data_IF_134963797338
#
_entry.id   IF_134963797338
#
_cell.length_a   1.000
_cell.length_b   1.000
_cell.length_c   1.000
_cell.angle_alpha   90.00
_cell.angle_beta   90.00
_cell.angle_gamma   90.00
#
_symmetry.space_group_name_H-M   'P 1'
#
loop_
_entity.id
_entity.type
_entity.pdbx_description
1 polymer ?
#
# COMPACT_ATOMS: atom_id res chain seq x y z
N UNK A 1 -3.36 -33.26 -11.29
CA UNK A 1 -3.99 -33.35 -10.85
C UNK A 1 -3.97 -32.37 -9.77
N UNK A 2 -5.39 -31.66 -9.25
CA UNK A 2 -5.86 -29.98 -9.20
C UNK A 2 -5.07 -29.51 -8.59
N UNK A 3 -4.43 -28.64 -8.97
CA UNK A 3 -3.86 -27.03 -8.00
C UNK A 3 -4.97 -26.44 -7.21
N UNK A 4 -6.31 -26.78 -7.32
CA UNK A 4 -7.12 -25.68 -7.08
C UNK A 4 -8.38 -26.62 -5.74
N UNK A 5 -7.98 -27.84 -5.69
CA UNK A 5 -8.40 -28.92 -4.99
C UNK A 5 -7.17 -29.20 -3.31
N UNK A 6 -5.94 -28.96 -3.74
CA UNK A 6 -4.92 -28.93 -2.78
C UNK A 6 -4.78 -27.38 -2.11
N UNK A 7 -5.34 -26.62 -3.23
CA UNK A 7 -5.64 -24.66 -2.37
C UNK A 7 -6.16 -24.75 -1.37
N UNK A 8 -7.54 -25.37 -1.35
CA UNK A 8 -8.72 -25.28 -0.82
C UNK A 8 -8.13 -26.07 0.47
N UNK A 9 -7.97 -27.19 0.36
CA UNK A 9 -7.60 -28.17 1.68
C UNK A 9 -6.17 -27.39 2.67
N UNK A 10 -5.32 -27.05 1.52
CA UNK A 10 -4.29 -26.13 2.63
C UNK A 10 -4.67 -24.91 2.70
N UNK A 11 -5.98 -24.29 2.69
CA UNK A 11 -6.58 -22.77 3.35
C UNK A 11 -6.87 -23.29 4.34
N UNK A 12 -7.89 -24.05 4.58
CA UNK A 12 -8.81 -24.91 5.24
C UNK A 12 -7.76 -25.24 6.55
N UNK A 13 -6.96 -26.19 5.77
CA UNK A 13 -5.85 -26.45 6.99
C UNK A 13 -4.93 -25.33 7.91
N UNK A 14 -4.97 -24.21 7.64
CA UNK A 14 -4.32 -23.28 7.48
C UNK A 14 -4.88 -22.35 8.67
N UNK A 15 -6.21 -22.33 8.16
CA UNK A 15 -7.26 -21.93 9.41
C UNK A 15 -7.61 -22.34 10.40
N UNK A 16 -7.68 -24.38 10.48
CA UNK A 16 -7.77 -24.81 11.26
C UNK A 16 -6.51 -24.71 12.63
N UNK A 17 -5.07 -25.03 11.68
CA UNK A 17 -3.93 -24.70 12.72
C UNK A 17 -3.85 -23.83 13.67
N UNK A 18 -4.22 -22.40 12.79
CA UNK A 18 -4.24 -21.11 13.22
C UNK A 18 -5.47 -20.46 14.17
N UNK A 19 -6.35 -21.49 14.70
CA UNK A 19 -6.98 -21.28 15.96
C UNK A 19 -6.86 -22.11 16.99
N UNK A 20 -6.56 -21.24 18.47
CA UNK A 20 -7.69 -21.68 19.57
C UNK A 20 -8.49 -23.16 19.77
N UNK A 21 -8.74 -23.20 18.83
CA UNK A 21 -10.00 -24.65 19.15
C UNK A 21 -9.26 -25.92 18.82
N UNK A 22 -8.34 -25.70 17.78
CA UNK A 22 -7.38 -27.21 17.89
C UNK A 22 -6.63 -27.74 19.13
N UNK A 23 -5.88 -26.43 19.47
CA UNK A 23 -4.65 -26.81 20.88
C UNK A 23 -6.02 -27.15 21.76
N UNK A 24 -6.87 -26.56 22.12
CA UNK A 24 -8.42 -27.12 22.80
C UNK A 24 -8.98 -28.91 22.56
N UNK A 25 -8.92 -29.00 21.42
CA UNK A 25 -9.58 -30.19 21.00
C UNK A 25 -8.06 -31.72 21.37
N UNK A 26 -7.06 -31.30 20.84
CA UNK A 26 -5.94 -31.99 21.14
C UNK A 26 -5.65 -32.00 22.48
N UNK A 27 -5.34 -31.33 23.30
CA UNK A 27 -5.68 -31.08 24.89
C UNK A 27 -6.93 -31.87 25.37
N UNK A 28 -8.14 -32.09 25.10
CA UNK A 28 -8.81 -32.84 25.23
C UNK A 28 -8.80 -34.07 24.58
N UNK A 29 -8.72 -34.59 24.01
CA UNK A 29 -7.72 -36.03 23.29
C UNK A 29 -7.08 -36.46 24.59
N UNK A 30 -6.16 -35.97 24.40
CA UNK A 30 -4.94 -36.00 25.64
C UNK A 30 -5.78 -36.38 26.49
N UNK A 31 -6.18 -35.53 27.13
CA UNK A 31 -6.99 -36.08 28.29
C UNK A 31 -7.48 -37.01 28.47
N UNK A 32 -8.86 -37.45 27.44
CA UNK A 32 -9.70 -38.34 27.73
C UNK A 32 -8.84 -39.72 27.31
N UNK A 33 -7.70 -39.84 26.48
CA UNK A 33 -6.67 -40.67 26.52
C UNK A 33 -5.83 -41.47 27.91
N UNK A 34 -6.11 -40.27 28.64
CA UNK A 34 -5.45 -40.74 29.45
C UNK A 34 -6.47 -41.06 31.31
N UNK A 35 -7.92 -40.52 30.77
CA UNK A 35 -8.68 -41.02 31.68
C UNK A 35 -8.92 -42.42 31.40
N UNK A 36 -9.09 -42.91 30.44
CA UNK A 36 -9.69 -44.09 29.68
C UNK A 36 -9.06 -45.39 30.31
N UNK A 37 -7.64 -44.87 29.86
CA UNK A 37 -6.63 -45.83 30.33
C UNK A 37 -6.27 -46.09 31.35
N UNK A 38 -6.28 -44.35 32.61
CA UNK A 38 -6.63 -44.82 33.75
C UNK A 38 -7.60 -45.67 34.74
N UNK A 39 -8.82 -44.86 34.23
CA UNK A 39 -10.11 -45.64 34.73
C UNK A 39 -10.19 -47.23 34.23
N UNK A 40 -9.88 -47.41 33.08
CA UNK A 40 -9.67 -49.11 32.67
C UNK A 40 -9.35 -49.83 33.93
N UNK A 41 -9.65 -51.11 34.37
CA UNK A 41 -8.93 -52.36 35.28
C UNK A 41 -8.12 -52.52 34.42
N UNK A 42 -6.47 -53.15 35.34
CA UNK A 42 -5.57 -53.19 35.00
C UNK A 42 -5.60 -54.46 34.15
N UNK A 43 -6.90 -55.09 34.01
CA UNK A 43 -6.48 -56.38 32.83
C UNK A 43 -6.90 -55.93 31.60
N UNK A 44 -7.23 -54.82 31.43
CA UNK A 44 -7.87 -54.65 30.28
C UNK A 44 -7.36 -52.97 29.92
N UNK A 45 -5.97 -52.41 30.43
CA UNK A 45 -5.31 -51.41 29.85
C UNK A 45 -4.80 -51.89 28.61
N UNK A 46 -5.16 -50.95 27.59
CA UNK A 46 -4.69 -50.81 26.44
C UNK A 46 -3.01 -49.81 26.37
N UNK A 47 -3.02 -48.83 27.36
CA UNK A 47 -1.34 -48.43 26.98
C UNK A 47 -1.43 -48.05 28.37
N UNK A 48 -0.60 -48.68 29.43
CA UNK A 48 -0.63 -48.50 30.72
C UNK A 48 0.64 -47.50 30.80
N UNK A 49 0.75 -46.88 32.23
CA UNK A 49 1.76 -45.60 32.11
C UNK A 49 3.29 -46.60 32.02
N UNK A 50 4.14 -45.89 30.83
CA UNK A 50 4.21 -44.88 30.86
C UNK A 50 3.63 -44.11 29.35
N UNK A 51 2.58 -44.63 28.80
CA UNK A 51 1.65 -44.28 28.05
C UNK A 51 2.87 -44.17 26.38
N UNK A 52 3.00 -45.55 26.02
CA UNK A 52 3.86 -45.92 24.94
C UNK A 52 2.81 -45.70 23.91
N UNK A 53 1.77 -45.75 23.79
CA UNK A 53 1.12 -45.67 22.32
C UNK A 53 0.91 -44.85 22.08
N UNK A 54 0.26 -43.76 23.77
CA UNK A 54 -0.45 -42.21 22.95
C UNK A 54 1.40 -41.38 22.65
N UNK A 55 2.53 -42.00 23.11
CA UNK A 55 3.96 -41.33 22.82
C UNK A 55 4.64 -41.50 21.53
N UNK A 56 4.00 -42.77 20.85
CA UNK A 56 4.17 -43.09 19.15
C UNK A 56 3.44 -42.18 18.63
N UNK A 57 1.75 -42.38 18.75
CA UNK A 57 0.88 -41.72 17.92
C UNK A 57 1.93 -40.19 18.17
N UNK A 58 1.78 -39.61 18.85
CA UNK A 58 2.15 -38.01 18.77
C UNK A 58 3.26 -37.87 18.17
N UNK A 59 4.29 -38.83 18.09
CA UNK A 59 5.73 -38.87 17.47
C UNK A 59 5.52 -38.90 16.19
N UNK A 60 4.89 -39.86 15.53
CA UNK A 60 4.14 -39.84 13.94
C UNK A 60 3.46 -38.76 13.47
N UNK A 61 2.32 -38.01 14.57
CA UNK A 61 1.84 -36.97 14.18
C UNK A 61 2.55 -35.71 14.00
N UNK A 62 3.60 -35.60 14.92
CA UNK A 62 4.70 -33.93 14.63
C UNK A 62 5.70 -34.67 13.45
N UNK A 63 6.16 -36.21 13.07
CA UNK A 63 6.82 -36.27 11.97
C UNK A 63 5.85 -36.10 10.76
N UNK A 64 4.67 -35.92 10.58
CA UNK A 64 3.83 -35.74 9.22
C UNK A 64 3.18 -34.60 9.03
N UNK A 65 3.19 -33.81 10.49
CA UNK A 65 3.30 -32.23 10.47
C UNK A 65 4.29 -31.87 9.32
N UNK A 66 5.88 -32.01 9.35
CA UNK A 66 6.94 -31.44 8.73
C UNK A 66 6.40 -30.85 7.24
N UNK A 67 6.23 -32.35 6.66
CA UNK A 67 5.88 -32.38 5.47
C UNK A 67 5.02 -31.56 4.57
N UNK A 68 3.59 -31.30 5.25
CA UNK A 68 2.64 -30.80 5.01
C UNK A 68 2.78 -29.20 5.09
N UNK A 69 3.56 -29.08 6.59
CA UNK A 69 4.00 -27.84 6.52
C UNK A 69 4.51 -26.67 5.84
N UNK A 70 6.16 -27.61 5.25
CA UNK A 70 6.39 -27.49 4.37
C UNK A 70 6.03 -27.43 2.84
N UNK A 71 4.94 -28.30 2.57
CA UNK A 71 4.46 -27.80 1.18
C UNK A 71 3.33 -26.68 1.69
N UNK A 72 2.91 -26.43 2.60
CA UNK A 72 2.22 -24.77 2.29
C UNK A 72 3.06 -24.14 2.68
N UNK A 73 3.75 -24.03 3.29
CA UNK A 73 5.14 -22.99 2.98
C UNK A 73 5.62 -22.46 1.20
N UNK A 74 5.81 -23.45 0.90
CA UNK A 74 6.79 -23.55 -0.89
C UNK A 74 5.51 -22.64 -1.57
N UNK A 75 3.88 -22.81 -1.43
CA UNK A 75 3.33 -22.35 -1.81
C UNK A 75 2.87 -20.81 -1.30
N UNK A 76 2.88 -20.46 -0.16
CA UNK A 76 3.09 -19.43 0.48
C UNK A 76 4.12 -18.47 0.03
N UNK A 77 5.07 -19.06 -0.48
CA UNK A 77 6.46 -18.38 -0.72
C UNK A 77 6.21 -17.70 -2.33
N UNK A 78 5.66 -19.13 -3.23
CA UNK A 78 5.20 -18.84 -4.44
C UNK A 78 4.44 -17.81 -4.37
N UNK A 79 3.40 -18.01 -3.56
CA UNK A 79 2.62 -16.41 -3.62
C UNK A 79 3.34 -14.86 -3.15
N UNK A 80 4.06 -14.85 -2.27
CA UNK A 80 4.97 -13.95 -1.68
C UNK A 80 5.85 -13.28 -2.86
N UNK A 81 6.28 -14.32 -3.49
CA UNK A 81 7.16 -14.10 -4.92
C UNK A 81 6.72 -13.09 -6.37
N UNK A 82 5.45 -13.45 -6.38
CA UNK A 82 4.89 -13.13 -7.29
C UNK A 82 3.86 -11.56 -6.99
N UNK A 83 3.88 -11.54 -5.41
CA UNK A 83 3.55 -10.46 -4.89
C UNK A 83 4.27 -9.19 -4.82
N UNK A 84 5.74 -9.59 -4.56
CA UNK A 84 7.09 -8.87 -4.35
C UNK A 84 7.28 -8.33 -6.36
N UNK A 85 6.98 -9.03 -6.87
CA UNK A 85 7.70 -8.92 -8.41
C UNK A 85 6.73 -8.03 -8.69
N UNK A 86 5.54 -7.83 -8.72
CA UNK A 86 4.45 -6.93 -9.24
C UNK A 86 4.52 -5.69 -8.26
N UNK A 87 4.79 -5.65 -7.06
CA UNK A 87 5.63 -4.16 -6.07
C UNK A 87 6.22 -3.98 -6.57
N UNK A 88 7.87 -4.41 -6.96
CA UNK A 88 8.44 -4.12 -8.25
C UNK A 88 8.52 -3.31 -9.19
N UNK A 89 7.47 -3.85 -10.08
CA UNK A 89 7.04 -3.39 -11.14
C UNK A 89 6.15 -1.72 -11.12
N UNK A 90 5.78 -1.86 -10.20
CA UNK A 90 4.65 -1.08 -9.99
C UNK A 90 5.38 0.02 -9.07
N UNK A 91 6.57 -0.36 -8.28
CA UNK A 91 7.40 0.73 -7.86
C UNK A 91 7.95 1.70 -8.76
N UNK A 92 8.98 0.59 -9.53
CA UNK A 92 9.60 1.26 -11.35
C UNK A 92 8.34 1.97 -11.78
N UNK A 93 6.91 1.71 -12.25
CA UNK A 93 6.06 2.51 -12.74
C UNK A 93 5.72 4.05 -12.33
N UNK A 94 5.66 3.81 -10.91
CA UNK A 94 5.59 5.14 -10.24
C UNK A 94 6.16 6.17 -10.17
N UNK A 95 7.79 5.77 -9.93
CA UNK A 95 9.09 6.56 -10.39
C UNK A 95 9.02 7.14 -11.69
N UNK A 96 9.13 6.02 -12.79
CA UNK A 96 8.77 6.35 -14.18
C UNK A 96 7.52 7.82 -14.07
N UNK A 97 6.69 7.85 -13.79
CA UNK A 97 5.70 8.93 -13.67
C UNK A 97 5.78 9.84 -12.78
N UNK A 98 6.21 9.96 -11.61
CA UNK A 98 6.79 10.64 -11.19
C UNK A 98 7.93 12.10 -11.66
N UNK A 99 9.04 11.24 -12.71
CA UNK A 99 10.09 11.59 -13.48
C UNK A 99 9.48 12.26 -14.48
N UNK A 100 8.27 11.67 -15.07
CA UNK A 100 7.48 12.03 -16.42
C UNK A 100 6.68 13.38 -16.14
N UNK A 101 5.91 13.71 -14.28
CA UNK A 101 5.28 14.24 -13.92
C UNK A 101 6.42 15.68 -13.59
N UNK A 102 7.19 15.68 -12.68
CA UNK A 102 8.19 16.19 -12.62
C UNK A 102 9.22 17.61 -13.88
N UNK A 103 9.05 16.82 -15.04
CA UNK A 103 9.86 17.23 -16.04
C UNK A 103 8.63 18.07 -16.67
N UNK A 104 7.41 17.68 -16.53
CA UNK A 104 6.04 18.52 -17.13
C UNK A 104 5.86 19.84 -15.95
N UNK A 105 5.89 19.65 -14.87
CA UNK A 105 6.16 21.02 -14.15
C UNK A 105 6.95 21.69 -13.75
N UNK A 106 8.41 20.71 -14.79
CA UNK A 106 9.48 21.98 -14.97
C UNK A 106 9.23 22.88 -16.38
N UNK A 107 8.54 21.71 -17.41
CA UNK A 107 8.38 22.79 -18.43
C UNK A 107 7.14 23.75 -18.31
N UNK A 108 5.93 23.30 -17.73
CA UNK A 108 5.17 24.77 -17.23
C UNK A 108 5.73 25.58 -16.49
N UNK A 109 6.38 25.36 -15.40
CA UNK A 109 6.93 26.33 -15.00
C UNK A 109 7.71 27.55 -15.80
N UNK A 110 8.75 27.14 -16.23
CA UNK A 110 9.66 27.92 -17.34
C UNK A 110 8.28 28.32 -18.34
N UNK A 111 7.31 27.97 -19.02
CA UNK A 111 6.20 28.38 -19.95
C UNK A 111 5.40 29.53 -19.46
N UNK A 112 5.04 29.38 -17.66
CA UNK A 112 4.42 30.77 -16.84
C UNK A 112 5.51 31.61 -16.53
N UNK A 113 6.21 31.24 -16.31
CA UNK A 113 7.74 32.00 -16.20
C UNK A 113 8.30 33.21 -17.15
N UNK A 114 7.67 32.53 -18.21
CA UNK A 114 7.86 33.61 -19.99
C UNK A 114 6.98 34.56 -20.07
N UNK A 115 4.91 34.02 -19.67
CA UNK A 115 4.29 34.40 -19.86
C UNK A 115 4.33 35.86 -18.56
N UNK A 116 5.08 35.48 -17.31
CA UNK A 116 5.04 36.55 -15.96
C UNK A 116 5.97 37.26 -15.86
N UNK A 117 6.73 37.55 -17.59
CA UNK A 117 8.28 38.34 -17.42
C UNK A 117 7.79 39.47 -17.38
N UNK A 118 8.48 40.60 -15.54
CA UNK A 118 8.26 41.45 -15.44
C UNK A 118 8.56 43.13 -16.12
N UNK A 119 9.38 42.35 -17.32
CA UNK A 119 9.21 43.51 -18.33
C UNK A 119 8.09 43.88 -19.38
N UNK A 120 7.21 42.50 -19.49
CA UNK A 120 5.98 42.89 -20.04
C UNK A 120 4.66 43.11 -18.98
N UNK A 121 4.98 42.43 -17.85
CA UNK A 121 4.02 43.32 -16.80
C UNK A 121 4.36 44.39 -16.50
N UNK A 122 5.48 45.01 -16.40
CA UNK A 122 6.20 45.90 -16.35
C UNK A 122 6.07 47.14 -17.55
N UNK A 123 5.65 46.69 -19.10
CA UNK A 123 5.79 47.84 -19.67
C UNK A 123 4.43 47.68 -20.74
N UNK A 124 3.58 46.78 -20.08
CA UNK A 124 1.59 47.26 -19.91
C UNK A 124 1.24 48.17 -18.56
N UNK A 125 1.66 48.07 -17.67
CA UNK A 125 1.21 48.72 -16.22
C UNK A 125 2.35 50.32 -16.57
N UNK A 126 3.00 50.29 -17.44
CA UNK A 126 3.95 51.99 -17.80
C UNK A 126 3.29 52.37 -18.82
N UNK A 127 2.34 51.55 -20.36
CA UNK A 127 1.71 51.69 -21.20
C UNK A 127 0.11 52.42 -20.32
N UNK A 128 -0.50 51.83 -19.57
CA UNK A 128 -1.65 52.24 -19.04
C UNK A 128 -1.34 53.50 -18.10
N UNK A 129 -0.18 53.75 -17.28
CA UNK A 129 -0.19 54.92 -16.34
C UNK A 129 0.18 55.64 -17.56
N UNK A 130 0.78 55.51 -18.69
CA UNK A 130 1.15 56.96 -19.60
C UNK A 130 -0.20 57.42 -20.22
N UNK A 131 -0.94 56.35 -20.95
CA UNK A 131 -1.81 56.65 -21.51
C UNK A 131 -2.73 57.53 -20.63
N UNK A 132 -3.40 57.09 -19.13
CA UNK A 132 -3.90 57.64 -18.07
C UNK A 132 -3.89 59.27 -18.07
N UNK A 133 -2.38 59.31 -18.13
CA UNK A 133 -1.25 60.59 -17.66
C UNK A 133 -1.72 61.70 -19.07
N UNK A 134 -1.89 61.42 -19.76
CA UNK A 134 -1.92 61.97 -21.40
C UNK A 134 -3.12 62.48 -21.14
N UNK A 135 -4.48 61.42 -20.66
CA UNK A 135 -5.88 61.51 -21.20
C UNK A 135 -5.85 63.26 -19.67
N UNK A 136 -5.25 62.49 -18.52
CA UNK A 136 -5.29 64.05 -17.43
C UNK A 136 -4.75 65.38 -18.33
N UNK A 137 -3.50 65.08 -19.11
CA UNK A 137 -2.86 66.34 -19.25
C UNK A 137 -3.68 67.58 -20.62
N UNK A 138 -4.62 65.77 -21.45
CA UNK A 138 -5.69 66.51 -22.55
C UNK A 138 -6.14 67.63 -21.36
N UNK A 139 -7.34 66.86 -20.66
CA UNK A 139 -8.07 67.46 -19.59
C UNK A 139 -7.79 68.90 -19.12
N UNK A 140 -6.17 69.26 -18.93
CA UNK A 140 -5.65 70.59 -18.66
C UNK A 140 -5.57 71.51 -19.12
N UNK A 141 -5.13 70.96 -20.87
CA UNK A 141 -5.23 71.85 -21.94
C UNK A 141 -6.41 72.07 -22.41
N UNK A 142 -7.32 71.47 -22.24
CA UNK A 142 -8.53 72.12 -22.83
C UNK A 142 -9.42 73.01 -21.88
N UNK A 143 -8.59 72.76 -20.42
CA UNK A 143 -9.30 73.99 -19.30
C UNK A 143 -8.16 75.42 -19.33
N UNK A 144 -7.20 75.01 -20.12
CA UNK A 144 -6.35 76.38 -20.11
C UNK A 144 -7.50 77.71 -20.79
N UNK A 145 -7.43 78.43 -19.86
CA UNK A 145 -8.35 80.07 -20.41
C UNK A 145 -7.71 80.36 -21.81
N UNK A 146 -8.04 80.89 -22.68
CA UNK A 146 -8.09 81.48 -23.81
C UNK A 146 -7.87 83.02 -23.58
N UNK A 147 -6.90 83.36 -22.68
CA UNK A 147 -6.33 84.53 -21.96
C UNK A 147 -5.81 85.68 -23.32
N UNK A 148 -6.59 86.36 -23.96
CA UNK A 148 -6.26 86.87 -25.38
C UNK A 148 -5.00 88.09 -25.30
N UNK A 149 -4.81 88.00 -26.86
CA UNK A 149 -3.59 89.05 -26.91
C UNK A 149 -3.43 90.35 -26.65
N UNK A 150 -2.83 91.24 -25.69
CA UNK A 150 -3.42 92.39 -26.00
C UNK A 150 -1.68 93.26 -26.89
N UNK A 151 -2.41 93.69 -27.51
CA UNK A 151 -1.66 94.99 -28.29
C UNK A 151 -1.56 96.09 -27.95
N UNK A 152 -0.63 96.61 -27.82
CA UNK A 152 0.06 98.04 -27.98
C UNK A 152 1.13 98.11 -28.66
#
# INVERSE_FOLDING_TARGET
MDSDTFGKFAEAFARFMGTATFLAWMSAFIIVWIVLNVALPKSSEVDPYPFIFLTLLLSLQASYAAPLILLAQNRQEARDRVALDADRQQTAQSRADMDFLAREIASLRMSVGDLATRDYLRSELRNELRSLLAELAAEDDEQAPTGAPVRA
#
